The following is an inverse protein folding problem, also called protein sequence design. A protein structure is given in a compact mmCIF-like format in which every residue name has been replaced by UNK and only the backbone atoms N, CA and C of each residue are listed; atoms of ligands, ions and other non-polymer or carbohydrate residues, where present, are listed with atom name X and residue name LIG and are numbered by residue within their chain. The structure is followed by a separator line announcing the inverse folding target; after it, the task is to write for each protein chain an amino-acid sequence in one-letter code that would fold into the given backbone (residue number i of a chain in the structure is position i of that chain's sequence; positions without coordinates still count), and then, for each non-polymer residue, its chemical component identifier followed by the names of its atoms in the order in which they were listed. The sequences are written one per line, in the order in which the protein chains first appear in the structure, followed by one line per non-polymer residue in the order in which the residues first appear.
data_IF_764270230304
#
_entry.id   IF_764270230304
#
_cell.length_a   1.000
_cell.length_b   1.000
_cell.length_c   1.000
_cell.angle_alpha   90.00
_cell.angle_beta   90.00
_cell.angle_gamma   90.00
#
_symmetry.space_group_name_H-M   'P 1'
#
loop_
_entity.id
_entity.type
_entity.pdbx_description
1 polymer ?
#
# COMPACT_ATOMS: atom_id res chain seq x y z
N UNK A 1 -12.00 15.19 -2.70
CA UNK A 1 -10.99 14.98 -3.79
C UNK A 1 -10.32 16.55 -3.62
N UNK A 2 -9.09 16.10 -2.83
CA UNK A 2 -7.59 16.84 -3.14
C UNK A 2 -6.75 16.33 -3.81
N UNK A 3 -6.22 16.62 -5.10
CA UNK A 3 -5.34 16.17 -5.79
C UNK A 3 -4.21 15.55 -5.32
N UNK A 4 -4.06 14.89 -6.23
CA UNK A 4 -2.50 13.84 -6.34
C UNK A 4 -1.42 14.78 -5.51
N UNK A 5 -0.69 14.54 -4.58
CA UNK A 5 0.39 15.36 -4.31
C UNK A 5 1.84 15.78 -5.58
N UNK A 6 1.51 16.21 -6.33
CA UNK A 6 2.46 16.68 -7.13
C UNK A 6 3.46 17.57 -6.55
N UNK A 7 4.38 17.01 -6.24
CA UNK A 7 5.60 17.75 -6.37
C UNK A 7 6.41 17.57 -7.72
N UNK A 8 6.50 18.90 -8.21
CA UNK A 8 6.98 19.35 -9.76
C UNK A 8 7.12 17.57 -10.42
N UNK A 9 6.20 17.51 -11.12
CA UNK A 9 6.20 16.64 -12.61
C UNK A 9 6.17 14.83 -12.50
N UNK A 10 6.00 14.53 -11.53
CA UNK A 10 6.21 12.89 -11.22
C UNK A 10 5.01 12.38 -10.40
N UNK A 11 4.42 11.71 -11.01
CA UNK A 11 2.90 11.38 -10.29
C UNK A 11 3.20 10.22 -9.47
N UNK A 12 2.88 10.68 -8.09
CA UNK A 12 2.81 9.89 -7.31
C UNK A 12 1.69 8.45 -7.01
N UNK A 13 2.45 7.33 -7.29
CA UNK A 13 1.45 6.53 -7.27
C UNK A 13 1.39 5.36 -6.36
N UNK A 14 0.38 4.85 -5.44
CA UNK A 14 0.29 4.26 -4.82
C UNK A 14 -0.43 2.57 -5.04
N UNK A 15 -0.02 1.61 -5.05
CA UNK A 15 -0.56 -0.17 -5.33
C UNK A 15 -0.33 -0.60 -4.45
N UNK A 16 -1.68 -1.33 -4.15
CA UNK A 16 -1.34 -2.74 -2.77
C UNK A 16 -2.14 -4.02 -3.47
N UNK A 17 -1.14 -5.03 -3.40
CA UNK A 17 -1.54 -6.14 -3.97
C UNK A 17 -2.22 -6.71 -2.85
N UNK A 18 -3.03 -7.15 -2.45
CA UNK A 18 -3.97 -7.98 -1.40
C UNK A 18 -5.39 -7.99 -1.69
N UNK A 19 -5.80 -9.72 -1.39
CA UNK A 19 -7.48 -9.37 -1.54
C UNK A 19 -7.78 -8.48 -0.15
N UNK A 20 -9.35 -7.87 -0.33
CA UNK A 20 -9.64 -6.77 0.74
C UNK A 20 -10.22 -7.88 2.11
N UNK A 21 -10.35 -9.47 1.88
CA UNK A 21 -10.76 -10.09 3.26
C UNK A 21 -9.74 -10.31 4.15
N UNK A 22 -8.30 -9.93 3.81
CA UNK A 22 -7.34 -10.06 4.55
C UNK A 22 -7.23 -9.19 5.56
N UNK A 23 -7.07 -9.61 6.98
CA UNK A 23 -6.76 -8.66 8.16
C UNK A 23 -5.20 -7.82 8.08
N UNK A 24 -4.55 -8.19 7.79
CA UNK A 24 -3.42 -7.31 6.97
C UNK A 24 -3.60 -6.42 6.15
N UNK A 25 -3.98 -6.69 5.40
CA UNK A 25 -4.53 -6.06 3.72
C UNK A 25 -5.35 -5.16 4.59
N UNK A 26 -6.11 -5.50 5.07
CA UNK A 26 -7.45 -4.67 5.31
C UNK A 26 -6.76 -3.10 6.61
N UNK A 27 -5.74 -3.44 7.37
CA UNK A 27 -4.87 -2.35 7.63
C UNK A 27 -4.26 -1.21 7.30
N UNK A 28 -3.68 -1.94 6.26
CA UNK A 28 -3.01 -1.02 5.41
C UNK A 28 -3.85 -0.36 4.08
N UNK A 29 -5.00 -0.84 4.06
CA UNK A 29 -5.93 -0.07 3.50
C UNK A 29 -6.75 1.18 4.19
N UNK A 30 -7.43 0.66 5.37
CA UNK A 30 -7.46 1.88 6.38
C UNK A 30 -6.48 2.53 6.61
N UNK A 31 -5.34 2.21 6.58
CA UNK A 31 -4.29 3.52 7.00
C UNK A 31 -4.22 4.32 5.99
N UNK A 32 -4.14 3.89 4.45
CA UNK A 32 -4.42 4.80 3.65
C UNK A 32 -5.50 5.62 3.15
N UNK A 33 -7.11 5.46 3.60
CA UNK A 33 -7.97 6.05 3.62
C UNK A 33 -8.45 6.69 4.84
N UNK A 34 -7.47 6.56 5.36
CA UNK A 34 -7.26 7.74 7.13
C UNK A 34 -6.29 8.93 6.93
N UNK A 35 -5.29 8.27 5.86
CA UNK A 35 -4.20 9.26 5.42
C UNK A 35 -4.68 10.27 4.49
N UNK A 36 -5.86 9.56 3.53
CA UNK A 36 -6.18 10.55 2.69
C UNK A 36 -5.30 10.07 1.05
N UNK A 37 -5.07 9.14 1.00
CA UNK A 37 -3.99 8.73 -0.21
C UNK A 37 -5.17 8.06 -1.14
N UNK A 38 -5.03 8.71 -2.16
CA UNK A 38 -5.16 7.61 -4.36
C UNK A 38 -4.49 6.45 -3.78
N UNK A 39 -4.83 5.27 -3.85
CA UNK A 39 -4.56 4.30 -4.18
C UNK A 39 -5.16 3.21 -5.20
N UNK A 40 -4.29 1.81 -5.61
CA UNK A 40 -4.62 0.83 -7.21
C UNK A 40 -4.35 -0.29 -6.18
N UNK A 41 -5.20 -1.08 -6.24
CA UNK A 41 -5.63 -2.02 -5.27
C UNK A 41 -5.66 -3.50 -6.33
N UNK A 42 -4.33 -4.31 -6.47
CA UNK A 42 -4.85 -5.57 -7.26
C UNK A 42 -5.19 -6.55 -6.35
N UNK A 43 -5.86 -7.88 -6.84
CA UNK A 43 -6.48 -8.81 -6.07
C UNK A 43 -5.48 -10.04 -6.22
N UNK A 44 -5.03 -10.20 -5.52
CA UNK A 44 -4.10 -11.88 -4.79
C UNK A 44 -3.87 -12.28 -4.02
N UNK A 45 -4.19 -13.86 -3.45
CA UNK A 45 -4.27 -14.49 -2.73
C UNK A 45 -5.60 -15.18 -2.62
N UNK A 46 -5.83 -16.45 -1.71
CA UNK A 46 -6.78 -17.05 -1.61
C UNK A 46 -7.41 -17.52 -2.66
N UNK A 47 -8.69 -17.27 -3.02
CA UNK A 47 -9.44 -17.59 -4.69
C UNK A 47 -8.90 -16.64 -5.81
N UNK A 48 -8.14 -16.00 -5.70
CA UNK A 48 -7.40 -15.03 -6.63
C UNK A 48 -6.33 -15.62 -6.87
N UNK A 49 -5.36 -16.23 -6.42
CA UNK A 49 -4.13 -16.82 -6.34
C UNK A 49 -3.07 -15.96 -6.90
N UNK A 50 -1.75 -16.13 -7.59
CA UNK A 50 -1.20 -14.83 -7.99
C UNK A 50 0.30 -15.15 -7.17
N UNK A 51 -0.25 -15.71 -5.79
CA UNK A 51 1.07 -15.12 -4.79
C UNK A 51 2.46 -16.37 -5.02
N UNK A 52 2.25 -17.19 -6.08
CA UNK A 52 3.36 -17.95 -6.26
C UNK A 52 4.19 -17.88 -7.92
N UNK A 53 3.33 -16.53 -8.56
CA UNK A 53 3.88 -16.33 -9.96
C UNK A 53 5.05 -15.68 -9.61
N UNK A 54 6.09 -15.83 -10.75
CA UNK A 54 7.50 -14.96 -10.80
C UNK A 54 7.66 -13.33 -10.59
N UNK A 55 5.95 -13.13 -10.81
CA UNK A 55 6.11 -11.51 -10.73
C UNK A 55 6.14 -11.08 -9.50
N UNK A 56 5.17 -12.31 -8.82
CA UNK A 56 4.64 -11.53 -7.15
C UNK A 56 6.06 -12.23 -6.74
N UNK A 57 6.47 -12.69 -6.50
CA UNK A 57 7.74 -13.82 -5.72
C UNK A 57 9.05 -12.62 -6.05
N UNK A 58 9.31 -11.62 -7.21
CA UNK A 58 9.94 -10.95 -7.45
C UNK A 58 9.64 -9.48 -6.64
N UNK A 59 8.47 -9.76 -5.95
CA UNK A 59 8.45 -8.45 -5.14
C UNK A 59 8.58 -8.99 -3.36
N UNK A 60 7.83 -10.05 -3.55
CA UNK A 60 8.12 -10.98 -1.85
C UNK A 60 7.95 -12.16 -2.17
N UNK A 61 9.33 -12.65 -2.09
CA UNK A 61 9.88 -13.95 -2.10
C UNK A 61 9.25 -14.94 -1.11
N UNK A 62 8.60 -14.21 0.09
CA UNK A 62 7.95 -15.54 1.03
C UNK A 62 6.31 -15.43 0.71
N UNK A 63 5.93 -14.80 -1.10
CA UNK A 63 4.74 -15.08 -1.37
C UNK A 63 2.69 -14.71 -0.31
N UNK A 64 3.46 -13.79 0.59
CA UNK A 64 2.53 -13.17 1.44
C UNK A 64 2.09 -11.69 0.79
N UNK A 65 0.98 -11.57 1.30
CA UNK A 65 -0.03 -10.03 1.59
C UNK A 65 -0.14 -9.63 2.81
N UNK A 66 -0.37 -8.03 2.69
CA UNK A 66 0.29 -7.48 1.74
C UNK A 66 1.65 -7.05 1.12
N UNK A 67 1.43 -6.52 0.05
CA UNK A 67 2.51 -5.96 -0.52
C UNK A 67 1.76 -4.63 -1.06
N UNK A 68 3.20 -3.65 -0.77
CA UNK A 68 2.77 -2.02 -1.50
C UNK A 68 3.78 -1.36 -2.19
N UNK A 69 3.78 -0.78 -3.23
CA UNK A 69 4.57 -0.05 -3.92
C UNK A 69 4.74 1.20 -4.25
N UNK A 70 5.07 2.19 -3.66
CA UNK A 70 4.74 3.71 -4.02
C UNK A 70 6.36 4.12 -4.81
N UNK A 71 6.02 4.00 -6.48
CA UNK A 71 6.36 4.76 -7.58
C UNK A 71 7.66 3.37 -7.95
N UNK A 72 8.92 3.69 -7.58
CA UNK A 72 9.80 2.31 -7.59
C UNK A 72 10.33 1.26 -6.59
N UNK A 73 9.41 2.02 -4.98
CA UNK A 73 10.46 1.20 -4.08
C UNK A 73 8.49 0.53 -3.65
N UNK A 74 9.09 -1.14 -3.68
CA UNK A 74 8.29 -2.23 -3.26
C UNK A 74 8.72 -2.48 -1.20
N UNK A 75 7.43 -2.53 -0.79
CA UNK A 75 7.59 -2.95 0.62
C UNK A 75 6.75 -4.00 0.75
N UNK A 76 6.84 -4.88 1.68
CA UNK A 76 6.09 -6.31 2.24
C UNK A 76 6.52 -6.09 3.74
N UNK A 77 5.54 -6.89 4.57
CA UNK A 77 5.44 -6.99 6.01
C UNK A 77 4.15 -6.04 5.89
N UNK A 78 3.17 -6.20 6.73
CA UNK A 78 2.10 -5.22 6.88
C UNK A 78 1.98 -4.10 7.96
N UNK A 79 3.01 -4.72 8.90
CA UNK A 79 3.00 -3.84 9.66
C UNK A 79 4.35 -2.48 9.70
N UNK A 80 5.19 -2.88 8.78
CA UNK A 80 6.49 -2.09 7.65
C UNK A 80 5.81 -1.00 6.70
N UNK A 81 4.43 -1.76 6.41
CA UNK A 81 3.53 -0.84 5.21
C UNK A 81 3.43 0.10 6.52
N UNK A 82 2.09 0.22 7.51
CA UNK A 82 1.96 1.24 8.13
C UNK A 82 2.76 1.70 8.89
N UNK A 83 4.31 1.60 9.10
CA UNK A 83 5.00 3.26 9.47
C UNK A 83 5.25 3.65 8.06
N UNK A 84 5.68 2.86 7.38
CA UNK A 84 5.92 3.44 5.92
C UNK A 84 4.65 4.74 5.67
N UNK A 85 3.94 4.41 5.68
CA UNK A 85 2.92 5.03 4.74
C UNK A 85 2.80 6.31 6.09
N UNK A 86 2.08 5.73 7.01
CA UNK A 86 2.62 6.99 8.25
C UNK A 86 3.85 8.04 8.35
N UNK A 87 4.96 7.50 7.97
CA UNK A 87 6.11 8.48 8.12
C UNK A 87 6.00 9.39 6.93
N UNK A 88 5.90 8.60 5.87
CA UNK A 88 6.03 9.46 4.22
C UNK A 88 4.66 10.54 4.15
N UNK A 89 3.81 10.01 4.01
CA UNK A 89 2.55 10.79 4.03
C UNK A 89 2.23 12.24 4.89
N UNK A 90 2.83 11.98 6.52
CA UNK A 90 2.40 12.91 7.26
C UNK A 90 1.51 14.18 7.44
N UNK A 91 -0.46 13.12 6.88
CA UNK A 91 -1.32 13.96 6.52
C UNK A 91 -2.03 12.97 7.30
N UNK A 92 -3.23 13.21 7.62
CA UNK A 92 -4.83 12.34 8.35
C UNK A 92 -4.93 13.71 9.28
N UNK A 93 -6.33 13.17 10.12
CA UNK A 93 -6.47 14.11 10.88
C UNK A 93 -6.21 13.96 12.13
N UNK A 94 -4.95 13.33 12.47
CA UNK A 94 -4.19 13.59 13.60
C UNK A 94 -2.80 14.74 13.01
N UNK A 95 -2.42 14.65 12.43
CA UNK A 95 -1.26 15.72 11.50
C UNK A 95 -1.47 16.37 12.20
N UNK A 96 -2.00 17.18 12.53
CA UNK A 96 -2.04 18.89 13.36
C UNK A 96 -1.96 18.77 15.05
N UNK A 97 -1.97 17.18 15.81
CA UNK A 97 -1.91 17.35 16.90
C UNK A 97 -0.83 17.30 17.11
N UNK A 98 -0.01 18.67 17.68
CA UNK A 98 1.28 18.55 18.75
C UNK A 98 1.23 19.35 19.61
#
# INVERSE_FOLDING_TARGET
MQPNHLKEGIEVTLTVWGRPEAVNVQKVLWCAEELGLDYTRIDVGGHFGGLDTPDFLAMNPWGRIPVIRHNDFTLWESNACLRYLCRTFKQGPFANLS
#
